data_IF_614635346903
#
_entry.id   IF_614635346903
#
_cell.length_a   1.000
_cell.length_b   1.000
_cell.length_c   1.000
_cell.angle_alpha   90.00
_cell.angle_beta   90.00
_cell.angle_gamma   90.00
#
_symmetry.space_group_name_H-M   'P 1'
#
loop_
_entity.id
_entity.type
_entity.pdbx_description
1 polymer ?
#
# COMPACT_ATOMS: atom_id res chain seq x y z
N UNK A 1 0.67 16.94 -11.96
CA UNK A 1 1.53 17.45 -13.06
C UNK A 1 3.15 17.21 -13.33
N UNK A 2 3.62 17.79 -14.22
CA UNK A 2 5.01 16.62 -14.92
C UNK A 2 5.71 17.11 -13.33
N UNK A 3 5.85 18.19 -12.56
CA UNK A 3 6.94 18.24 -11.60
C UNK A 3 6.92 16.82 -10.32
N UNK A 4 5.43 16.63 -9.73
CA UNK A 4 5.20 15.33 -9.06
C UNK A 4 6.15 14.19 -9.24
N UNK A 5 6.20 13.73 -11.34
CA UNK A 5 6.10 13.13 -11.56
C UNK A 5 8.07 12.89 -11.50
N UNK A 6 7.90 13.89 -12.44
CA UNK A 6 10.13 13.81 -11.80
C UNK A 6 10.60 13.71 -10.67
N UNK A 7 10.03 13.97 -9.47
CA UNK A 7 9.97 13.28 -8.07
C UNK A 7 10.11 12.19 -7.24
N UNK A 8 8.79 11.35 -8.07
CA UNK A 8 8.31 10.21 -7.85
C UNK A 8 9.94 9.59 -8.71
N UNK A 9 10.12 9.77 -9.80
CA UNK A 9 10.91 9.14 -10.16
C UNK A 9 12.48 8.89 -9.70
N UNK A 10 12.90 10.38 -8.81
CA UNK A 10 14.48 10.36 -8.22
C UNK A 10 13.89 9.41 -6.31
N UNK A 11 12.81 9.09 -6.30
CA UNK A 11 12.94 8.35 -4.97
C UNK A 11 13.81 7.09 -5.49
N UNK A 12 15.15 7.06 -4.30
CA UNK A 12 15.40 5.59 -3.86
C UNK A 12 14.76 4.33 -3.85
N UNK A 13 14.33 3.76 -4.68
CA UNK A 13 13.21 2.87 -4.18
C UNK A 13 14.02 1.58 -5.12
N UNK A 14 13.69 0.55 -4.73
CA UNK A 14 14.07 -0.72 -6.02
C UNK A 14 12.69 -0.63 -7.54
N UNK A 15 13.11 -1.36 -7.90
CA UNK A 15 12.23 -1.14 -9.71
C UNK A 15 11.19 -1.44 -9.01
N UNK A 16 11.18 -2.84 -8.34
CA UNK A 16 9.89 -3.56 -7.95
C UNK A 16 8.96 -2.48 -6.99
N UNK A 17 9.57 -2.00 -5.68
CA UNK A 17 8.63 -1.12 -5.56
C UNK A 17 8.09 0.01 -5.53
N UNK A 18 9.36 0.93 -6.62
CA UNK A 18 8.69 1.59 -7.67
C UNK A 18 7.30 1.56 -8.62
N UNK A 19 7.53 0.00 -9.00
CA UNK A 19 6.28 -0.30 -10.00
C UNK A 19 5.22 -0.64 -9.23
N UNK A 20 5.07 -0.90 -8.01
CA UNK A 20 4.33 -1.38 -7.07
C UNK A 20 3.41 0.07 -6.71
N UNK A 21 4.44 1.16 -6.33
CA UNK A 21 4.00 2.32 -5.62
C UNK A 21 3.43 3.01 -7.16
N UNK A 22 4.02 2.44 -8.22
CA UNK A 22 3.45 3.03 -9.33
C UNK A 22 2.24 3.27 -10.24
N UNK A 23 1.43 1.75 -9.41
CA UNK A 23 0.54 0.94 -9.97
C UNK A 23 -0.78 1.60 -9.09
N UNK A 24 -0.26 1.47 -7.81
CA UNK A 24 -1.17 2.39 -7.01
C UNK A 24 -1.64 3.75 -7.32
N UNK A 25 -0.63 4.70 -7.56
CA UNK A 25 -0.93 5.91 -8.07
C UNK A 25 -1.95 6.25 -9.25
N UNK A 26 -1.51 4.92 -10.28
CA UNK A 26 -2.37 5.00 -11.48
C UNK A 26 -3.99 4.26 -11.61
N UNK A 27 -3.85 3.79 -10.08
CA UNK A 27 -5.13 2.71 -9.65
C UNK A 27 -5.38 1.54 -10.49
N UNK A 28 -3.84 0.87 -10.73
CA UNK A 28 -3.96 -0.02 -11.35
C UNK A 28 -3.37 -1.65 -10.49
N UNK A 29 -3.65 -1.32 -9.45
CA UNK A 29 -3.70 -2.30 -8.84
C UNK A 29 -4.70 -3.93 -8.90
N UNK A 30 -4.41 -4.87 -9.12
CA UNK A 30 -5.18 -6.00 -9.40
C UNK A 30 -6.20 -6.28 -7.68
N UNK A 31 -6.93 -5.34 -7.44
CA UNK A 31 -7.93 -5.59 -6.15
C UNK A 31 -8.43 -6.92 -6.38
N UNK A 32 -9.18 -7.52 -5.42
CA UNK A 32 -10.17 -8.95 -5.47
C UNK A 32 -11.65 -8.30 -6.81
N UNK A 33 -11.93 -7.15 -6.01
CA UNK A 33 -13.36 -6.52 -7.17
C UNK A 33 -12.52 -6.36 -8.10
N UNK A 34 -11.59 -5.86 -8.58
CA UNK A 34 -11.34 -5.60 -10.48
C UNK A 34 -11.18 -7.23 -10.73
N UNK A 35 -10.45 -7.60 -10.55
CA UNK A 35 -10.04 -9.03 -10.48
C UNK A 35 -11.42 -10.04 -10.94
N UNK A 36 -12.46 -9.98 -9.81
CA UNK A 36 -13.80 -10.39 -10.10
C UNK A 36 -14.68 -10.06 -11.43
N UNK A 37 -14.33 -8.26 -11.41
CA UNK A 37 -14.91 -7.45 -12.88
C UNK A 37 -14.72 -8.09 -13.85
N UNK A 38 -13.58 -8.46 -14.05
CA UNK A 38 -12.36 -9.04 -15.53
C UNK A 38 -12.12 -10.47 -15.52
N UNK A 39 -12.42 -11.28 -14.89
CA UNK A 39 -12.17 -12.64 -14.65
C UNK A 39 -12.85 -13.35 -13.78
N UNK A 40 -14.37 -13.31 -13.47
CA UNK A 40 -15.04 -13.22 -12.27
C UNK A 40 -15.03 -15.50 -12.54
N UNK A 41 -14.27 -15.68 -13.44
CA UNK A 41 -14.51 -17.40 -12.84
C UNK A 41 -13.03 -17.63 -12.06
N UNK A 42 -11.90 -16.83 -12.65
CA UNK A 42 -10.80 -17.10 -11.64
C UNK A 42 -11.26 -16.71 -10.41
N UNK A 43 -11.49 -15.84 -10.37
CA UNK A 43 -11.76 -14.35 -8.89
C UNK A 43 -13.25 -14.59 -8.96
N UNK A 44 -13.45 -15.46 -8.14
CA UNK A 44 -15.31 -15.51 -7.90
C UNK A 44 -15.77 -14.92 -7.14
N UNK A 45 -15.26 -14.45 -6.30
CA UNK A 45 -15.35 -13.14 -5.11
C UNK A 45 -14.40 -11.77 -4.84
N UNK A 46 -15.20 -10.95 -4.29
CA UNK A 46 -14.40 -9.46 -4.41
C UNK A 46 -14.52 -9.82 -2.73
N UNK A 47 -14.33 -10.54 -1.75
CA UNK A 47 -14.12 -10.49 -0.37
C UNK A 47 -13.32 -10.93 -0.50
N UNK A 48 -12.76 -9.92 0.88
CA UNK A 48 -11.22 -9.98 1.79
C UNK A 48 -11.04 -11.43 2.14
N UNK A 49 -9.78 -12.13 2.01
CA UNK A 49 -9.86 -13.29 2.71
C UNK A 49 -9.08 -13.23 3.65
N UNK A 50 -9.10 -11.88 4.33
CA UNK A 50 -8.62 -12.11 5.93
C UNK A 50 -9.26 -11.25 6.85
N UNK A 51 -10.04 -10.39 6.41
CA UNK A 51 -10.98 -9.87 7.61
C UNK A 51 -12.20 -10.30 6.79
N UNK A 52 -12.81 -10.67 5.57
CA UNK A 52 -13.88 -11.12 5.31
C UNK A 52 -14.74 -9.98 5.00
N UNK A 53 -14.37 -8.77 4.79
CA UNK A 53 -15.04 -7.61 4.27
C UNK A 53 -15.16 -8.11 2.66
N UNK A 54 -16.40 -7.72 2.93
CA UNK A 54 -17.37 -7.97 1.48
C UNK A 54 -16.76 -7.81 0.02
N UNK A 55 -16.03 -5.89 -0.08
CA UNK A 55 -15.16 -5.31 -0.37
C UNK A 55 -13.67 -5.40 -0.35
N UNK A 56 -12.83 -5.89 -1.27
CA UNK A 56 -11.67 -5.84 -1.34
C UNK A 56 -10.92 -5.16 -2.19
N UNK A 57 -11.42 -3.74 -2.87
CA UNK A 57 -10.81 -2.89 -3.45
C UNK A 57 -9.69 -2.34 -2.86
N UNK A 58 -8.91 -1.56 -4.01
CA UNK A 58 -7.11 -0.93 -3.61
C UNK A 58 -7.03 -0.55 -2.41
N UNK A 59 -7.92 0.58 -1.96
CA UNK A 59 -7.39 1.28 -0.59
C UNK A 59 -7.71 0.00 0.77
N UNK A 60 -8.41 -0.86 0.32
CA UNK A 60 -8.50 -1.87 1.40
C UNK A 60 -7.69 -2.79 1.67
N UNK A 61 -7.35 -3.14 -0.15
CA UNK A 61 -5.76 -3.61 -0.08
C UNK A 61 -5.04 -3.38 -0.06
N UNK A 62 -4.70 -1.93 0.05
CA UNK A 62 -3.25 -1.39 0.60
C UNK A 62 -3.40 -0.98 2.15
N UNK A 63 -4.31 -0.57 2.74
CA UNK A 63 -3.69 -0.12 4.19
C UNK A 63 -5.76 -0.50 4.80
N UNK A 64 -6.66 -0.99 4.58
CA UNK A 64 -7.30 -0.45 5.31
C UNK A 64 -7.74 -1.84 6.11
N UNK A 65 -7.52 -3.08 5.68
CA UNK A 65 -7.94 -4.10 6.02
C UNK A 65 -6.83 -4.57 7.22
N UNK A 66 -7.44 -4.96 8.17
CA UNK A 66 -6.90 -5.14 9.38
C UNK A 66 -5.70 -5.48 9.89
N UNK A 67 -5.19 -6.33 9.08
CA UNK A 67 -3.71 -7.16 9.14
C UNK A 67 -2.74 -6.32 8.13
N UNK A 68 -3.24 -5.26 7.27
CA UNK A 68 -2.34 -4.10 6.94
C UNK A 68 -2.53 -3.14 7.11
N UNK A 69 -3.18 -2.42 8.40
CA UNK A 69 -3.38 -1.44 9.19
C UNK A 69 -2.49 -1.60 10.34
N UNK A 70 -2.56 -3.58 10.81
CA UNK A 70 -1.38 -3.42 11.99
C UNK A 70 0.28 -3.36 11.45
N UNK A 71 0.54 -3.91 9.82
CA UNK A 71 2.11 -3.95 9.75
C UNK A 71 2.35 -2.44 9.37
N UNK A 72 1.05 -1.26 9.00
CA UNK A 72 1.29 0.32 9.08
C UNK A 72 1.79 0.81 9.88
N UNK A 73 0.97 0.01 11.54
CA UNK A 73 1.05 0.50 12.55
C UNK A 73 2.42 0.44 13.08
N UNK A 74 3.04 -0.88 12.90
CA UNK A 74 4.14 -1.50 13.24
C UNK A 74 5.21 -0.40 12.72
N UNK A 75 5.31 -0.38 11.31
CA UNK A 75 6.29 0.80 10.79
C UNK A 75 6.43 1.89 11.09
N UNK A 76 5.01 2.91 11.24
CA UNK A 76 4.61 4.18 11.72
C UNK A 76 5.58 3.65 12.97
N UNK A 77 5.08 3.19 14.02
CA UNK A 77 5.62 3.61 15.55
C UNK A 77 7.24 3.39 15.38
N UNK A 78 7.83 2.76 14.69
CA UNK A 78 9.21 2.60 14.38
C UNK A 78 9.94 3.86 13.84
N UNK A 79 9.05 4.79 12.73
CA UNK A 79 9.62 5.98 12.51
C UNK A 79 9.40 6.86 12.94
N UNK A 80 8.23 6.69 13.51
CA UNK A 80 7.46 7.63 14.30
C UNK A 80 6.73 7.44 15.45
N UNK A 81 7.38 7.52 16.56
CA UNK A 81 7.19 6.57 17.84
C UNK A 81 6.00 7.58 18.50
N UNK A 82 6.11 9.05 18.29
CA UNK A 82 5.36 9.82 19.25
C UNK A 82 4.01 9.93 18.16
N UNK A 83 3.63 9.56 17.53
CA UNK A 83 2.15 10.05 16.47
C UNK A 83 1.34 8.64 16.26
N UNK A 84 0.59 8.97 16.52
CA UNK A 84 -0.74 8.06 15.68
C UNK A 84 -0.83 7.99 14.49
N UNK A 85 -1.26 6.83 13.74
CA UNK A 85 -1.19 6.29 12.57
C UNK A 85 -2.96 6.88 12.27
N UNK A 86 -3.15 8.06 11.45
CA UNK A 86 -3.85 8.06 10.33
C UNK A 86 -3.99 7.72 9.46
N UNK A 87 -4.58 6.73 9.03
CA UNK A 87 -4.69 6.20 7.88
C UNK A 87 -5.36 6.83 6.70
N UNK A 88 -6.01 7.83 6.79
CA UNK A 88 -6.86 8.73 6.02
C UNK A 88 -5.31 9.28 5.38
N UNK A 89 -4.83 10.31 6.49
CA UNK A 89 -3.47 11.13 5.50
C UNK A 89 -2.53 10.18 5.29
N UNK A 90 -2.35 8.77 5.57
CA UNK A 90 -1.56 7.68 4.68
C UNK A 90 -2.36 7.44 3.38
N UNK A 91 -3.23 7.27 3.18
CA UNK A 91 -3.67 7.68 1.82
C UNK A 91 -3.45 8.46 0.66
N UNK A 92 -3.94 9.60 1.36
CA UNK A 92 -3.38 10.90 0.67
C UNK A 92 -1.56 10.63 0.74
N UNK A 93 -0.98 10.55 1.65
CA UNK A 93 0.45 10.62 1.55
C UNK A 93 0.95 9.62 0.27
N UNK A 94 0.29 8.47 -0.06
CA UNK A 94 0.55 7.40 -0.96
C UNK A 94 0.34 8.05 -2.40
N UNK A 95 -0.92 8.50 -2.66
CA UNK A 95 -1.31 9.01 -3.53
C UNK A 95 -0.54 9.92 -4.37
N UNK A 96 -0.09 11.13 -3.08
CA UNK A 96 -0.03 12.20 -4.03
C UNK A 96 1.59 12.43 -3.86
N UNK A 97 2.21 11.67 -2.75
CA UNK A 97 3.21 11.56 -2.66
C UNK A 97 3.92 12.90 -1.48
N UNK A 98 3.21 13.28 -0.78
CA UNK A 98 2.90 14.38 0.05
C UNK A 98 3.42 13.72 1.66
N UNK A 99 4.34 14.37 2.51
CA UNK A 99 4.08 13.88 3.86
C UNK A 99 3.21 14.16 4.01
N UNK A 100 2.64 13.91 5.58
CA UNK A 100 1.74 14.37 6.19
C UNK A 100 1.85 15.97 6.75
N UNK A 101 1.05 16.46 7.25
CA UNK A 101 1.23 17.98 7.87
C UNK A 101 2.39 18.05 8.86
N UNK A 102 2.12 17.05 9.69
CA UNK A 102 3.29 16.98 11.09
C UNK A 102 4.24 16.68 10.48
N UNK A 103 5.16 16.74 9.42
CA UNK A 103 6.57 16.55 8.98
C UNK A 103 7.59 16.50 10.31
N UNK A 104 7.38 14.97 10.76
CA UNK A 104 8.43 14.41 11.80
C UNK A 104 9.57 15.02 11.29
N UNK A 105 11.01 14.93 12.44
CA UNK A 105 12.40 15.53 11.74
C UNK A 105 12.96 14.29 10.89
N UNK A 106 11.83 13.56 10.43
CA UNK A 106 12.19 12.47 9.44
C UNK A 106 12.24 13.06 7.65
N UNK A 107 13.92 12.50 7.46
CA UNK A 107 14.18 13.15 6.08
C UNK A 107 13.13 12.27 5.10
N UNK A 108 12.76 13.88 3.92
CA UNK A 108 11.57 13.12 3.13
C UNK A 108 12.04 11.85 1.96
N UNK A 109 13.20 12.17 2.10
CA UNK A 109 13.40 10.74 1.12
C UNK A 109 13.46 9.44 1.53
N UNK A 110 13.82 9.52 3.40
CA UNK A 110 13.28 8.26 3.53
C UNK A 110 12.17 8.15 4.05
N UNK A 111 10.77 8.78 4.19
CA UNK A 111 9.51 8.72 4.82
C UNK A 111 9.09 8.04 3.15
N UNK A 112 9.77 8.51 2.01
CA UNK A 112 9.25 8.03 0.66
C UNK A 112 9.56 6.66 0.31
N UNK A 113 10.54 6.51 1.09
CA UNK A 113 11.25 4.57 0.78
C UNK A 113 10.84 4.05 2.13
N UNK A 114 10.19 4.60 3.19
CA UNK A 114 9.84 3.82 4.37
C UNK A 114 8.04 3.12 3.43
N UNK A 115 7.58 4.50 3.04
CA UNK A 115 5.58 4.30 2.20
C UNK A 115 6.18 3.01 1.30
N UNK A 116 7.31 2.82 0.16
CA UNK A 116 7.68 2.10 -1.24
C UNK A 116 7.87 1.05 -0.66
N UNK A 117 8.44 0.78 -0.26
CA UNK A 117 9.27 -0.50 0.74
C UNK A 117 7.84 -1.41 1.46
N UNK A 118 7.08 -0.70 2.60
CA UNK A 118 5.94 -0.95 2.84
C UNK A 118 5.07 -1.44 2.05
N UNK A 119 4.39 -0.56 1.33
CA UNK A 119 3.64 -0.68 0.21
C UNK A 119 3.86 -2.07 -0.66
N UNK A 120 5.12 -2.27 -1.23
CA UNK A 120 5.80 -3.22 -1.84
C UNK A 120 5.91 -4.32 -0.78
N UNK A 121 6.30 -4.85 0.31
CA UNK A 121 6.12 -5.64 1.05
C UNK A 121 4.23 -6.29 1.27
N UNK A 122 3.38 -5.43 1.74
CA UNK A 122 2.52 -5.76 1.54
C UNK A 122 1.59 -6.44 0.27
N UNK A 123 2.15 -5.73 -1.16
CA UNK A 123 1.63 -6.00 -2.04
C UNK A 123 2.43 -7.39 -2.78
N UNK A 124 3.59 -7.93 -2.38
CA UNK A 124 4.20 -9.47 -2.27
C UNK A 124 3.75 -10.53 -1.47
N UNK A 125 3.02 -10.49 -0.32
CA UNK A 125 2.52 -10.94 0.62
C UNK A 125 1.45 -11.04 0.60
N UNK A 126 0.63 -10.10 0.24
CA UNK A 126 -1.10 -10.75 -0.29
C UNK A 126 -0.98 -11.29 -1.65
N UNK A 127 0.15 -11.29 -3.26
CA UNK A 127 -0.08 -12.09 -4.12
C UNK A 127 0.75 -13.77 -3.75
N UNK A 128 1.77 -13.49 -3.29
CA UNK A 128 2.20 -14.78 -1.98
C UNK A 128 1.33 -16.01 -1.65
N UNK A 129 -0.20 -15.35 -1.19
CA UNK A 129 -1.12 -16.42 -0.67
C UNK A 129 -2.13 -16.38 -1.19
N UNK A 130 -2.46 -15.51 -2.78
CA UNK A 130 -3.13 -15.54 -3.64
C UNK A 130 -2.34 -16.65 -4.63
N UNK A 131 -1.73 -16.59 -5.14
CA UNK A 131 -1.00 -17.33 -6.09
C UNK A 131 -0.04 -19.02 -5.59
N UNK A 132 0.80 -18.71 -4.42
CA UNK A 132 1.33 -19.73 -3.23
C UNK A 132 0.64 -20.14 -1.82
N UNK A 133 -0.40 -19.51 -1.96
CA UNK A 133 -1.13 -19.95 -0.48
C UNK A 133 0.13 -19.65 0.73
N UNK A 134 1.09 -18.89 0.26
CA UNK A 134 1.92 -18.53 1.70
C UNK A 134 0.80 -17.66 2.91
N UNK A 135 0.80 -18.22 3.88
CA UNK A 135 0.45 -17.39 4.68
C UNK A 135 0.70 -15.56 5.05
N UNK A 136 -0.11 -14.88 5.49
CA UNK A 136 0.29 -13.08 5.80
C UNK A 136 0.73 -13.33 6.78
N UNK A 137 1.71 -13.03 7.26
CA UNK A 137 2.12 -12.71 8.54
C UNK A 137 2.73 -10.95 8.31
N UNK A 138 1.66 -10.39 9.33
CA UNK A 138 2.13 -8.92 9.43
C UNK A 138 3.25 -8.95 10.07
#
# INVERSE_FOLDING_TARGET
PPKSWSRFWKLRLTPSARNTWFRLIHHKWPDLTRLHYFMPHQFPSTQCQYCLAPLQDTKHLALLCPSRAEVWSTVWTTVIPNHDLDLDSLWIALLHLRPPPASFNVPLSFWHQFLGITLHAIWTAHWNKIFHNVPFSP
#
